data_IF_798722478026
#
_entry.id   IF_798722478026
#
_cell.length_a   1.000
_cell.length_b   1.000
_cell.length_c   1.000
_cell.angle_alpha   90.00
_cell.angle_beta   90.00
_cell.angle_gamma   90.00
#
_symmetry.space_group_name_H-M   'P 1'
#
loop_
_entity.id
_entity.type
_entity.pdbx_description
1 polymer ?
#
# COMPACT_ATOMS: atom_id res chain seq x y z
N UNK A 1 -3.43 14.15 4.18
CA UNK A 1 -2.37 13.95 4.53
C UNK A 1 -1.98 12.77 5.41
N UNK A 2 -2.73 12.08 6.02
CA UNK A 2 -2.89 10.85 6.70
C UNK A 2 -1.95 9.67 5.78
N UNK A 3 -2.21 10.25 4.07
CA UNK A 3 -1.40 8.33 3.35
C UNK A 3 0.42 8.79 3.90
N UNK A 4 0.94 9.84 3.55
CA UNK A 4 1.93 10.55 3.71
C UNK A 4 2.57 10.79 5.18
N UNK A 5 1.39 10.92 6.18
CA UNK A 5 2.27 10.89 7.50
C UNK A 5 2.55 9.44 7.54
N UNK A 6 1.47 8.11 6.94
CA UNK A 6 1.42 7.07 7.38
C UNK A 6 2.73 6.82 6.92
N UNK A 7 3.10 6.59 5.25
CA UNK A 7 4.30 6.28 4.78
C UNK A 7 5.85 6.81 5.32
N UNK A 8 5.79 7.81 5.96
CA UNK A 8 6.47 8.46 7.32
C UNK A 8 7.15 7.73 8.25
N UNK A 9 5.96 7.17 9.04
CA UNK A 9 5.87 6.60 10.13
C UNK A 9 6.37 5.00 10.00
N UNK A 10 6.19 4.70 9.19
CA UNK A 10 6.73 2.99 8.59
C UNK A 10 7.82 3.09 7.94
N UNK A 11 8.40 3.87 7.02
CA UNK A 11 9.82 4.48 7.02
C UNK A 11 10.73 4.65 8.23
N UNK A 12 10.36 4.76 9.11
CA UNK A 12 10.76 5.26 10.59
C UNK A 12 11.22 3.99 10.55
N UNK A 13 10.38 3.15 10.71
CA UNK A 13 10.45 1.51 11.18
C UNK A 13 10.76 0.74 10.32
N UNK A 14 11.91 0.76 9.13
CA UNK A 14 12.45 0.24 8.18
C UNK A 14 11.69 -0.29 7.10
N UNK A 15 10.56 0.11 6.57
CA UNK A 15 9.73 -0.45 5.92
C UNK A 15 9.83 0.16 4.62
N UNK A 16 9.75 -0.66 3.41
CA UNK A 16 9.75 0.28 1.94
C UNK A 16 8.41 0.81 1.81
N UNK A 17 8.11 1.91 2.55
CA UNK A 17 6.77 2.20 1.89
C UNK A 17 6.61 4.00 1.01
N UNK A 18 5.64 3.96 0.16
CA UNK A 18 5.96 5.14 -0.39
C UNK A 18 4.02 5.61 -0.51
N UNK A 19 3.62 7.15 -0.59
CA UNK A 19 2.71 7.57 -0.65
C UNK A 19 2.18 7.76 -1.99
N UNK A 20 0.98 7.36 -2.49
CA UNK A 20 0.37 7.42 -4.11
C UNK A 20 0.85 9.37 -4.49
N UNK A 21 0.20 9.53 -3.16
CA UNK A 21 0.65 11.30 -3.10
C UNK A 21 2.32 11.83 -3.05
N UNK A 22 3.42 11.24 -2.54
CA UNK A 22 4.63 11.32 -3.27
C UNK A 22 5.19 11.14 -4.28
N UNK A 23 4.70 10.34 -5.04
CA UNK A 23 4.65 10.23 -6.28
C UNK A 23 4.66 11.39 -7.27
N UNK A 24 4.28 12.61 -6.97
CA UNK A 24 3.89 13.64 -7.47
C UNK A 24 2.18 13.68 -8.54
N UNK A 25 1.43 12.37 -7.48
CA UNK A 25 0.39 12.52 -8.20
C UNK A 25 -0.98 12.36 -7.51
N UNK A 26 -0.59 13.43 -6.17
CA UNK A 26 -1.33 13.92 -5.45
C UNK A 26 -2.21 14.69 -6.10
N UNK A 27 -2.38 15.90 -7.27
CA UNK A 27 -3.54 16.83 -7.75
C UNK A 27 -3.80 16.11 -9.35
N UNK A 28 -3.01 14.47 -9.18
CA UNK A 28 -3.73 14.29 -10.51
C UNK A 28 -5.00 13.19 -10.35
N UNK A 29 -6.36 12.65 -10.82
CA UNK A 29 -6.72 11.50 -10.24
C UNK A 29 -6.63 10.46 -10.74
N UNK A 30 -5.23 10.30 -10.34
CA UNK A 30 -4.99 8.51 -10.34
C UNK A 30 -6.18 7.67 -10.30
N UNK A 31 -6.25 6.85 -11.41
CA UNK A 31 -7.01 5.52 -11.11
C UNK A 31 -6.88 3.95 -10.62
N UNK A 32 -7.67 3.62 -9.93
CA UNK A 32 -7.08 2.50 -9.01
C UNK A 32 -6.24 1.50 -9.87
N UNK A 33 -6.77 0.86 -11.19
CA UNK A 33 -5.53 0.14 -12.02
C UNK A 33 -4.37 0.90 -11.99
N UNK A 34 -4.29 2.26 -12.37
CA UNK A 34 -2.62 2.30 -12.36
C UNK A 34 -2.44 2.52 -11.31
N UNK A 35 -2.71 2.73 -10.14
CA UNK A 35 -2.12 2.50 -8.97
C UNK A 35 -1.82 1.00 -8.37
N UNK A 36 -2.30 -0.19 -8.88
CA UNK A 36 -1.90 -1.36 -8.72
C UNK A 36 -0.79 -2.04 -9.95
N UNK A 37 -1.00 -1.21 -11.09
CA UNK A 37 0.47 -1.29 -12.10
C UNK A 37 1.43 -1.09 -11.47
N UNK A 38 1.40 0.36 -10.86
CA UNK A 38 2.82 0.83 -10.59
C UNK A 38 3.62 0.21 -9.25
N UNK A 39 2.62 -0.52 -8.29
CA UNK A 39 3.04 -1.67 -7.19
C UNK A 39 3.50 -2.46 -7.60
N UNK A 40 2.54 -3.02 -8.74
CA UNK A 40 2.81 -4.74 -9.26
C UNK A 40 4.55 -4.46 -9.92
N UNK A 41 4.68 -3.27 -10.71
CA UNK A 41 5.94 -3.09 -11.18
C UNK A 41 6.88 -2.50 -10.49
N UNK A 42 6.97 -2.08 -9.20
CA UNK A 42 7.43 -2.01 -8.20
C UNK A 42 8.10 -3.19 -7.31
N UNK A 43 7.57 -4.49 -7.65
CA UNK A 43 6.97 -5.42 -6.30
C UNK A 43 6.77 -4.71 -4.88
N UNK A 44 5.64 -4.01 -4.93
CA UNK A 44 5.14 -3.58 -3.73
C UNK A 44 3.57 -3.94 -3.46
N UNK A 45 3.27 -4.38 -2.19
CA UNK A 45 2.00 -4.41 -2.05
C UNK A 45 0.93 -3.03 -1.91
N UNK A 46 -0.31 -3.12 -2.10
CA UNK A 46 -1.29 -1.66 -2.20
C UNK A 46 -2.04 -1.95 -0.69
N UNK A 47 -1.55 -0.51 -0.11
CA UNK A 47 -2.69 -0.71 1.50
C UNK A 47 -3.76 0.63 0.44
N UNK A 48 -5.34 -0.14 1.13
CA UNK A 48 -6.06 0.99 0.51
C UNK A 48 -7.43 0.60 1.24
N UNK A 49 -8.20 2.11 1.50
CA UNK A 49 -9.23 1.55 2.37
C UNK A 49 -11.01 1.39 1.35
N UNK A 50 -10.26 1.61 0.30
CA UNK A 50 -11.31 1.41 -1.06
C UNK A 50 -11.61 0.29 -1.09
N UNK A 51 -12.64 -0.41 -0.49
CA UNK A 51 -12.80 -1.78 -0.24
C UNK A 51 -12.95 -2.58 -1.55
N UNK A 52 -13.95 -1.89 -2.35
CA UNK A 52 -14.97 -2.82 -3.14
C UNK A 52 -14.18 -2.72 -4.61
N UNK A 53 -13.85 -1.42 -5.15
CA UNK A 53 -13.25 -1.66 -5.99
C UNK A 53 -11.68 -2.03 -6.09
N UNK A 54 -10.76 -1.93 -5.52
CA UNK A 54 -9.61 -2.85 -5.31
C UNK A 54 -10.21 -4.55 -5.24
N UNK A 55 -11.10 -4.95 -4.62
CA UNK A 55 -11.44 -6.27 -4.50
C UNK A 55 -12.01 -6.76 -6.01
N UNK A 56 -12.26 -6.19 -6.71
CA UNK A 56 -13.42 -6.34 -7.79
C UNK A 56 -11.39 -6.14 -9.31
N UNK A 57 -11.15 -5.38 -8.87
CA UNK A 57 -9.66 -5.59 -9.52
C UNK A 57 -8.66 -6.14 -9.62
N UNK A 58 -8.51 -6.79 -8.44
CA UNK A 58 -7.78 -8.08 -7.43
C UNK A 58 -8.66 -9.21 -8.50
N UNK A 59 -9.81 -9.45 -8.66
CA UNK A 59 -10.42 -10.65 -9.25
C UNK A 59 -10.10 -10.04 -10.85
N UNK A 60 -10.31 -9.35 -11.13
CA UNK A 60 -9.89 -9.10 -12.80
C UNK A 60 -8.64 -9.29 -13.14
N UNK A 61 -7.74 -8.96 -12.33
CA UNK A 61 -6.53 -9.18 -12.97
C UNK A 61 -6.08 -10.98 -12.26
N UNK A 62 -6.35 -11.10 -11.64
CA UNK A 62 -6.35 -12.82 -11.83
C UNK A 62 -7.35 -13.45 -13.18
N UNK A 63 -8.48 -13.04 -13.54
CA UNK A 63 -9.24 -13.53 -14.19
C UNK A 63 -8.09 -13.33 -15.73
N UNK A 64 -7.53 -12.18 -15.78
CA UNK A 64 -6.69 -11.79 -16.76
C UNK A 64 -4.91 -12.36 -16.94
N UNK A 65 -5.20 -12.91 -15.99
CA UNK A 65 -3.68 -14.24 -15.93
C UNK A 65 -2.69 -13.23 -15.32
N UNK A 66 -2.44 -11.71 -14.64
CA UNK A 66 -1.66 -10.43 -14.42
C UNK A 66 -1.28 -11.12 -13.15
N UNK A 67 -0.31 -10.83 -12.39
CA UNK A 67 0.34 -10.77 -10.84
C UNK A 67 0.83 -9.31 -10.89
N UNK A 68 0.22 -9.42 -8.77
CA UNK A 68 0.62 -8.04 -8.62
C UNK A 68 1.11 -8.96 -6.91
N UNK A 69 1.94 -7.67 -6.58
CA UNK A 69 2.33 -8.11 -5.23
C UNK A 69 1.64 -7.94 -3.82
N UNK A 70 0.57 -7.99 -4.11
CA UNK A 70 -0.49 -7.70 -2.90
C UNK A 70 -1.06 -6.78 -2.93
N UNK A 71 -2.37 -7.10 -1.80
CA UNK A 71 -3.26 -5.92 -1.79
C UNK A 71 -3.90 -6.28 0.09
N UNK A 72 -3.53 -5.18 0.42
CA UNK A 72 -3.91 -4.97 2.26
C UNK A 72 -5.07 -4.04 1.88
N UNK A 73 -6.11 -4.06 2.01
CA UNK A 73 -7.64 -3.95 2.43
C UNK A 73 -7.65 -3.44 4.03
N UNK A 74 -8.01 -2.13 4.68
CA UNK A 74 -8.29 -1.59 5.51
C UNK A 74 -9.17 -0.55 5.54
N UNK A 75 -10.12 -0.75 6.67
CA UNK A 75 -10.80 0.27 7.10
C UNK A 75 -10.47 1.25 7.46
N UNK A 76 -11.07 2.50 6.92
CA UNK A 76 -10.81 4.14 7.36
C UNK A 76 -10.87 3.99 8.53
N UNK A 77 -9.31 4.11 9.09
CA UNK A 77 -9.69 4.48 11.03
C UNK A 77 -9.54 6.11 11.21
N UNK A 78 -10.13 6.74 12.19
CA UNK A 78 -9.89 8.09 12.41
C UNK A 78 -8.41 8.20 13.07
N UNK A 79 -8.19 7.77 13.93
CA UNK A 79 -6.77 7.41 14.52
C UNK A 79 -5.58 7.15 13.36
N UNK A 80 -4.06 7.44 13.16
CA UNK A 80 -3.23 7.11 12.66
C UNK A 80 -2.27 6.62 13.39
N UNK A 81 -2.62 6.56 14.88
CA UNK A 81 -1.95 5.59 15.93
C UNK A 81 -1.72 4.47 15.77
N UNK A 82 -3.32 3.92 15.45
CA UNK A 82 -3.79 2.51 15.25
C UNK A 82 -3.52 2.24 13.98
N UNK A 83 -3.50 3.07 13.18
CA UNK A 83 -3.45 2.22 11.83
C UNK A 83 -2.05 1.75 11.50
N UNK A 84 -1.01 2.65 12.13
CA UNK A 84 0.49 2.22 12.14
C UNK A 84 0.70 0.98 12.88
N UNK A 85 -0.04 0.81 13.91
CA UNK A 85 0.25 -0.48 15.15
C UNK A 85 -0.06 -1.36 13.86
N UNK A 86 -1.88 -1.27 13.84
CA UNK A 86 -2.00 -2.55 13.26
C UNK A 86 -1.22 -3.01 11.80
N UNK A 87 -1.19 -1.98 10.88
CA UNK A 87 -0.30 -2.64 9.74
C UNK A 87 1.37 -2.88 10.08
N UNK A 88 1.98 -2.29 11.10
CA UNK A 88 3.37 -2.94 11.63
C UNK A 88 3.16 -3.99 12.11
N UNK A 89 1.72 -4.35 12.80
CA UNK A 89 1.79 -5.50 13.51
C UNK A 89 1.78 -6.96 12.18
N UNK A 90 1.02 -6.22 11.55
CA UNK A 90 0.40 -7.08 10.18
C UNK A 90 2.12 -7.54 9.33
N UNK A 91 2.33 -5.98 8.76
CA UNK A 91 3.90 -6.39 8.33
C UNK A 91 4.66 -7.38 9.18
N UNK A 92 5.12 -7.01 10.03
CA UNK A 92 5.86 -8.24 11.19
C UNK A 92 5.68 -10.02 10.69
N UNK A 93 4.53 -9.90 10.55
CA UNK A 93 4.55 -11.59 10.29
C UNK A 93 3.89 -11.80 9.25
N UNK A 94 3.64 -10.99 7.59
CA UNK A 94 3.77 -11.14 6.63
C UNK A 94 4.99 -10.82 5.75
N UNK A 95 5.99 -10.30 5.97
CA UNK A 95 7.13 -8.91 5.46
C UNK A 95 8.50 -8.86 5.99
N UNK A 96 9.19 -9.13 5.85
CA UNK A 96 10.62 -8.81 6.83
C UNK A 96 10.84 -7.85 6.77
N UNK A 97 11.01 -6.83 7.25
CA UNK A 97 11.81 -5.51 7.39
C UNK A 97 12.71 -5.46 6.07
N UNK A 98 12.96 -4.08 5.69
CA UNK A 98 14.78 -4.30 4.39
C UNK A 98 15.28 -4.18 5.47
N UNK A 99 16.33 -5.23 5.61
CA UNK A 99 17.34 -5.21 6.22
C UNK A 99 18.69 -4.76 5.14
N UNK A 100 18.48 -3.12 5.20
CA UNK A 100 19.64 -2.70 4.58
C UNK A 100 21.09 -3.21 5.79
N UNK A 101 21.99 -4.16 5.27
CA UNK A 101 22.87 -4.09 5.89
C UNK A 101 24.23 -3.17 5.22
N UNK A 102 24.25 -2.02 6.28
CA UNK A 102 25.76 -1.37 5.53
C UNK A 102 27.02 -2.27 5.39
#
# INVERSE_FOLDING_TARGET
MLSVELARHMRHRRYDVVSVKELGLGNRRIDDETVLTLAADDQRAVLTFNISDFSALHTQWLSDGRQHSGIILSRQLSEIGELVRRLSRHLELYSRPTTTIC
#
